data_IF_959212008869
#
_entry.id   IF_959212008869
#
_cell.length_a   1.000
_cell.length_b   1.000
_cell.length_c   1.000
_cell.angle_alpha   90.00
_cell.angle_beta   90.00
_cell.angle_gamma   90.00
#
_symmetry.space_group_name_H-M   'P 1'
#
loop_
_entity.id
_entity.type
_entity.pdbx_description
1 polymer ?
#
# COMPACT_ATOMS: atom_id res chain seq x y z
N UNK A 1 -36.42 13.19 0.69
CA UNK A 1 -36.63 11.62 1.55
C UNK A 1 -35.21 11.02 1.98
N UNK A 2 -34.61 10.60 1.49
CA UNK A 2 -33.33 9.97 2.57
C UNK A 2 -32.77 10.70 2.96
N UNK A 3 -32.58 12.19 2.26
CA UNK A 3 -31.51 13.00 3.12
C UNK A 3 -32.40 14.43 4.00
N UNK A 4 -33.13 13.63 4.20
CA UNK A 4 -34.32 14.64 4.68
C UNK A 4 -34.23 13.41 6.65
N UNK A 5 -34.64 12.00 5.83
CA UNK A 5 -34.41 10.97 7.01
C UNK A 5 -33.12 11.01 7.79
N UNK A 6 -32.07 11.13 7.16
CA UNK A 6 -30.69 11.33 7.43
C UNK A 6 -30.34 12.48 8.47
N UNK A 7 -31.15 13.64 8.05
CA UNK A 7 -30.74 14.78 8.89
C UNK A 7 -31.41 15.00 10.15
N UNK A 8 -32.88 14.73 9.92
CA UNK A 8 -33.39 13.85 11.54
C UNK A 8 -32.76 12.84 11.93
N UNK A 9 -32.03 11.96 11.81
CA UNK A 9 -31.56 10.91 12.48
C UNK A 9 -30.18 11.42 13.11
N UNK A 10 -29.53 12.75 12.32
CA UNK A 10 -28.42 13.52 13.03
C UNK A 10 -28.84 14.51 13.76
N UNK A 11 -30.05 14.98 14.04
CA UNK A 11 -30.39 15.78 15.19
C UNK A 11 -31.22 14.88 16.38
N UNK A 12 -31.75 13.66 15.93
CA UNK A 12 -32.12 12.64 17.29
C UNK A 12 -30.94 11.79 17.88
N UNK A 13 -29.75 11.35 17.47
CA UNK A 13 -28.42 10.78 17.86
C UNK A 13 -27.45 11.76 17.80
N UNK A 14 -27.71 13.04 17.36
CA UNK A 14 -26.46 13.53 17.34
C UNK A 14 -25.69 13.59 16.37
N UNK A 15 -24.52 14.22 15.37
CA UNK A 15 -23.66 13.77 14.57
C UNK A 15 -22.90 12.84 14.61
N UNK A 16 -22.57 12.35 15.77
CA UNK A 16 -21.55 11.23 16.73
C UNK A 16 -22.44 10.24 16.51
N UNK A 17 -23.13 9.99 16.62
CA UNK A 17 -23.84 8.43 16.51
C UNK A 17 -23.79 7.72 14.86
N UNK A 18 -23.98 8.92 13.88
CA UNK A 18 -23.47 8.75 12.13
C UNK A 18 -21.73 8.77 11.85
N UNK A 19 -20.93 8.25 12.88
CA UNK A 19 -19.32 8.45 12.79
C UNK A 19 -18.80 9.80 12.68
N UNK A 20 -19.62 10.84 12.75
CA UNK A 20 -19.01 12.18 13.35
C UNK A 20 -18.17 12.01 14.57
N UNK A 21 -16.82 12.89 14.13
CA UNK A 21 -16.22 13.35 15.95
C UNK A 21 -17.08 14.57 16.56
N UNK A 22 -17.17 14.28 17.67
CA UNK A 22 -17.55 15.45 18.39
C UNK A 22 -17.02 16.69 18.15
N UNK A 23 -17.92 17.74 18.20
CA UNK A 23 -17.12 19.02 18.07
C UNK A 23 -16.30 19.76 19.56
N UNK A 24 -16.22 19.04 20.53
CA UNK A 24 -15.16 19.09 21.19
C UNK A 24 -13.77 18.71 21.33
N UNK A 25 -13.42 18.02 20.42
CA UNK A 25 -12.07 17.62 20.02
C UNK A 25 -11.58 18.28 18.75
N UNK A 26 -10.27 18.70 19.13
CA UNK A 26 -9.23 19.89 18.61
C UNK A 26 -8.59 19.25 17.78
N UNK A 27 -8.01 19.48 16.98
CA UNK A 27 -7.16 18.68 15.97
C UNK A 27 -5.53 18.69 16.50
N UNK A 28 -5.37 19.03 17.59
CA UNK A 28 -3.90 19.48 18.30
C UNK A 28 -3.91 18.13 19.33
N UNK A 29 -5.37 17.19 19.09
CA UNK A 29 -5.50 15.99 20.04
C UNK A 29 -4.60 14.67 19.68
N UNK A 30 -3.87 14.23 20.52
CA UNK A 30 -2.60 12.97 20.68
C UNK A 30 -3.69 12.02 19.52
N UNK A 31 -5.41 11.80 19.86
CA UNK A 31 -6.06 10.62 19.22
C UNK A 31 -6.53 10.94 17.54
N UNK A 32 -6.08 12.16 17.58
CA UNK A 32 -6.29 12.55 16.03
C UNK A 32 -5.62 12.12 14.82
N UNK A 33 -5.75 11.66 13.78
CA UNK A 33 -4.75 11.13 13.34
C UNK A 33 -3.42 12.25 12.31
N UNK A 34 -2.54 12.73 12.97
CA UNK A 34 -1.76 13.39 12.34
C UNK A 34 -1.51 13.36 10.50
N UNK A 35 -1.44 11.98 9.84
CA UNK A 35 -1.41 11.65 9.10
C UNK A 35 -2.58 12.23 7.51
N UNK A 36 -3.73 12.06 9.00
CA UNK A 36 -4.64 12.44 7.82
C UNK A 36 -5.09 13.80 8.03
N UNK A 37 -4.72 14.54 8.90
CA UNK A 37 -4.45 15.98 8.70
C UNK A 37 -3.78 16.58 7.62
N UNK A 38 -2.70 15.81 8.22
CA UNK A 38 -1.15 16.51 6.55
C UNK A 38 -2.16 16.51 5.10
N UNK A 39 -3.11 15.00 4.82
CA UNK A 39 -3.01 14.88 3.57
C UNK A 39 -4.02 13.79 3.56
N UNK A 40 -3.50 11.95 3.68
CA UNK A 40 -3.79 11.35 3.43
C UNK A 40 -3.15 10.12 4.45
N UNK A 41 -3.62 9.43 4.71
CA UNK A 41 -3.08 8.30 5.73
C UNK A 41 -3.17 7.09 5.08
N UNK A 42 -2.14 5.98 4.93
CA UNK A 42 -1.82 5.07 4.62
C UNK A 42 -3.37 3.98 4.69
N UNK A 43 -3.85 3.94 6.14
CA UNK A 43 -4.55 3.12 6.74
C UNK A 43 -5.96 3.37 5.86
N UNK A 44 -6.50 3.90 5.16
CA UNK A 44 -7.62 4.45 4.59
C UNK A 44 -7.07 4.20 2.84
N UNK A 45 -6.20 4.51 2.38
CA UNK A 45 -6.03 4.25 0.80
C UNK A 45 -5.77 3.20 0.67
N UNK A 46 -5.07 1.80 1.55
CA UNK A 46 -4.89 1.05 1.39
C UNK A 46 -6.29 0.13 1.94
N UNK A 47 -7.17 0.31 2.33
CA UNK A 47 -8.49 -0.01 2.39
C UNK A 47 -9.04 -1.24 1.31
N UNK A 48 -9.00 -2.29 1.72
CA UNK A 48 -10.01 -3.41 0.79
C UNK A 48 -8.51 -3.96 -0.06
N UNK A 49 -7.36 -3.86 -0.09
CA UNK A 49 -6.04 -4.03 -0.76
C UNK A 49 -5.67 -5.36 -0.78
N UNK A 50 -4.61 -6.14 -0.69
CA UNK A 50 -3.79 -7.12 0.10
C UNK A 50 -2.57 -6.10 1.04
N UNK A 51 -2.62 -4.96 1.02
CA UNK A 51 -1.58 -4.54 1.58
C UNK A 51 -2.52 -3.56 2.66
N UNK A 52 -3.80 -4.34 3.19
CA UNK A 52 -4.74 -3.98 4.04
C UNK A 52 -3.98 -3.68 5.46
N UNK A 53 -3.92 -2.67 6.00
CA UNK A 53 -3.40 -2.31 7.62
C UNK A 53 -4.35 -2.30 8.61
N UNK A 54 -5.67 -2.47 8.44
CA UNK A 54 -6.93 -2.17 9.07
C UNK A 54 -7.29 -1.07 9.26
N UNK A 55 -8.66 -0.99 9.93
CA UNK A 55 -8.90 0.96 10.16
C UNK A 55 -8.00 1.51 10.92
N UNK A 56 -7.96 2.67 10.89
CA UNK A 56 -6.65 3.67 12.11
C UNK A 56 -7.06 3.83 12.86
N UNK A 57 -6.35 3.58 14.32
CA UNK A 57 -6.37 2.88 15.34
C UNK A 57 -6.35 5.12 16.02
N UNK A 58 -7.04 5.57 14.94
CA UNK A 58 -7.05 7.07 15.50
C UNK A 58 -7.99 8.26 14.42
N UNK A 59 -8.72 8.85 14.90
CA UNK A 59 -9.96 9.87 14.35
C UNK A 59 -9.48 10.53 13.11
N UNK A 60 -10.35 10.01 11.99
CA UNK A 60 -10.12 10.94 10.98
C UNK A 60 -11.34 11.31 10.46
N UNK A 61 -11.33 12.67 10.35
CA UNK A 61 -12.70 13.88 10.45
C UNK A 61 -12.21 14.98 9.28
N UNK A 62 -13.00 14.77 8.41
CA UNK A 62 -12.75 16.32 7.11
C UNK A 62 -12.81 17.45 7.84
N UNK A 63 -13.29 17.48 8.87
CA UNK A 63 -13.60 18.52 9.45
C UNK A 63 -12.54 19.47 10.07
N UNK A 64 -11.75 18.25 10.79
CA UNK A 64 -10.52 18.86 11.65
C UNK A 64 -9.18 19.02 10.59
N UNK A 65 -9.68 18.24 9.67
CA UNK A 65 -8.46 18.62 8.41
C UNK A 65 -8.48 19.93 7.74
N UNK A 66 -9.64 20.74 7.52
CA UNK A 66 -10.10 21.74 6.83
C UNK A 66 -9.78 22.64 7.90
N UNK A 67 -10.09 22.44 9.57
CA UNK A 67 -9.43 23.48 10.46
C UNK A 67 -8.09 23.16 10.49
N UNK A 68 -7.45 22.59 10.61
CA UNK A 68 -6.00 22.16 10.15
C UNK A 68 -5.15 23.12 9.23
N UNK A 69 -6.03 23.12 7.98
CA UNK A 69 -5.22 23.38 6.89
C UNK A 69 -5.56 24.87 6.94
N UNK A 70 -6.64 25.56 7.25
CA UNK A 70 -6.21 26.73 7.58
C UNK A 70 -5.63 27.51 8.73
N UNK A 71 -5.45 26.94 9.81
CA UNK A 71 -4.17 26.95 11.00
C UNK A 71 -3.09 27.17 10.32
N UNK A 72 -2.49 26.04 9.64
CA UNK A 72 -1.36 26.01 8.55
C UNK A 72 -0.79 27.22 7.76
N UNK A 73 -2.28 27.43 7.45
CA UNK A 73 -2.35 28.95 6.24
C UNK A 73 -1.72 30.49 7.58
N UNK A 74 -2.39 30.14 8.81
CA UNK A 74 -2.00 31.18 9.28
C UNK A 74 -0.73 31.20 9.66
N UNK A 75 -0.59 30.29 10.31
CA UNK A 75 0.72 30.24 11.55
C UNK A 75 1.19 28.91 10.70
N UNK A 76 2.54 28.92 10.07
CA UNK A 76 3.27 27.90 9.51
C UNK A 76 3.99 27.18 10.58
N UNK A 77 4.44 27.79 11.21
CA UNK A 77 5.81 27.54 12.26
C UNK A 77 5.19 26.62 13.29
N UNK A 78 3.53 27.12 13.30
CA UNK A 78 3.35 26.32 15.20
C UNK A 78 3.02 25.31 15.16
N UNK A 79 2.28 24.55 13.75
CA UNK A 79 1.30 23.35 13.80
C UNK A 79 2.31 22.72 12.56
N UNK A 80 3.38 22.21 12.52
CA UNK A 80 4.79 21.41 11.98
C UNK A 80 4.31 19.95 11.99
N UNK A 81 3.68 19.57 11.61
CA UNK A 81 3.29 18.04 11.38
C UNK A 81 3.98 17.19 10.07
N UNK A 82 5.03 17.93 9.34
CA UNK A 82 5.41 17.52 7.91
C UNK A 82 5.97 16.49 8.36
N UNK A 83 6.77 17.00 9.43
CA UNK A 83 8.41 16.19 9.58
C UNK A 83 8.22 14.66 10.19
N UNK A 84 6.86 14.66 10.86
CA UNK A 84 6.25 13.23 11.54
C UNK A 84 5.49 12.62 10.23
N UNK A 85 4.92 13.28 9.59
CA UNK A 85 4.50 13.05 7.65
C UNK A 85 5.20 12.10 7.63
N UNK A 86 5.83 12.89 7.06
CA UNK A 86 7.61 12.37 5.85
C UNK A 86 8.24 10.98 6.48
N UNK A 87 8.41 11.18 7.65
CA UNK A 87 8.68 9.88 8.44
C UNK A 87 7.75 9.03 8.53
N UNK A 88 6.63 9.39 8.62
CA UNK A 88 5.92 7.88 8.77
C UNK A 88 5.94 7.55 7.30
N UNK A 89 5.70 8.12 6.21
CA UNK A 89 5.57 7.24 4.91
C UNK A 89 7.35 7.06 4.40
N UNK A 90 7.92 7.55 5.23
CA UNK A 90 9.36 7.09 4.03
C UNK A 90 9.58 5.75 5.16
N UNK A 91 9.58 4.99 6.34
CA UNK A 91 9.28 3.86 7.18
C UNK A 91 7.85 2.84 6.20
N UNK A 92 7.05 3.30 5.72
CA UNK A 92 5.96 2.86 4.91
C UNK A 92 6.84 2.70 3.67
N UNK A 93 7.24 3.23 2.95
CA UNK A 93 7.82 3.30 1.55
C UNK A 93 8.89 2.01 1.81
N UNK A 94 9.73 1.96 2.39
CA UNK A 94 11.17 1.03 3.32
C UNK A 94 10.43 -0.46 3.57
N UNK A 95 8.94 -0.34 4.11
CA UNK A 95 8.57 -2.19 4.03
C UNK A 95 8.08 -2.10 2.64
N UNK A 96 7.26 -1.83 2.24
CA UNK A 96 7.34 -1.97 1.01
C UNK A 96 8.42 -2.57 -0.33
N UNK A 97 9.56 -1.45 -0.03
CA UNK A 97 10.72 -2.02 -0.68
C UNK A 97 11.32 -3.19 0.22
N UNK A 98 11.02 -3.70 1.15
CA UNK A 98 11.25 -5.13 1.96
C UNK A 98 10.59 -6.21 1.41
N UNK A 99 9.33 -5.38 1.30
CA UNK A 99 8.09 -6.73 0.41
C UNK A 99 8.17 -6.80 -0.69
N UNK A 100 8.90 -6.00 -1.88
CA UNK A 100 9.33 -6.33 -3.09
C UNK A 100 10.65 -6.68 -3.15
N UNK A 101 11.42 -6.68 -2.54
CA UNK A 101 12.68 -7.37 -2.40
C UNK A 101 12.43 -8.91 -1.84
N UNK A 102 11.68 -8.84 -1.12
CA UNK A 102 11.35 -10.80 -0.58
C UNK A 102 10.71 -11.53 -1.59
N UNK A 103 10.00 -10.95 -2.46
CA UNK A 103 9.63 -11.01 -3.57
C UNK A 103 9.86 -11.42 -4.90
N UNK A 104 10.95 -10.41 -5.08
CA UNK A 104 11.99 -10.41 -6.71
C UNK A 104 13.32 -12.16 -5.48
N UNK A 105 13.47 -11.82 -4.63
CA UNK A 105 13.87 -13.42 -4.02
C UNK A 105 13.40 -14.34 -4.30
N UNK A 106 12.56 -14.55 -4.53
CA UNK A 106 11.49 -16.06 -4.69
C UNK A 106 11.02 -16.41 -6.15
N UNK A 107 11.61 -14.62 -6.96
CA UNK A 107 11.44 -15.02 -8.44
C UNK A 107 12.41 -15.17 -9.15
N UNK A 108 13.27 -14.87 -8.18
CA UNK A 108 15.06 -15.27 -9.00
C UNK A 108 14.83 -16.38 -8.75
N UNK A 109 16.02 -17.00 -9.92
CA UNK A 109 16.01 -18.56 -10.37
C UNK A 109 16.31 -19.25 -8.91
N UNK A 110 15.90 -20.10 -8.78
CA UNK A 110 16.50 -21.09 -8.01
C UNK A 110 17.94 -21.31 -8.01
N UNK A 111 18.72 -22.25 -7.50
CA UNK A 111 19.46 -22.59 -8.37
C UNK A 111 19.37 -23.53 -8.90
N UNK A 112 18.14 -24.67 -8.04
CA UNK A 112 17.62 -26.08 -8.61
C UNK A 112 17.10 -25.68 -10.21
N UNK A 113 16.51 -24.34 -10.61
CA UNK A 113 15.99 -23.85 -11.57
C UNK A 113 17.24 -23.90 -12.61
N UNK A 114 18.32 -23.09 -12.23
CA UNK A 114 19.63 -22.97 -13.32
C UNK A 114 20.10 -24.62 -13.47
N UNK A 115 20.08 -25.28 -12.47
CA UNK A 115 20.51 -26.73 -12.70
C UNK A 115 19.22 -27.45 -13.60
N UNK A 116 18.54 -26.96 -13.54
CA UNK A 116 17.25 -27.81 -14.48
C UNK A 116 17.01 -27.40 -16.14
N UNK A 117 18.14 -25.61 -15.73
CA UNK A 117 17.96 -25.57 -17.06
C UNK A 117 19.53 -25.87 -17.70
N UNK A 118 20.53 -26.25 -17.38
CA UNK A 118 21.89 -26.62 -18.06
C UNK A 118 21.31 -27.80 -18.17
N UNK A 119 20.99 -29.13 -17.79
CA UNK A 119 20.30 -30.49 -17.54
C UNK A 119 19.50 -30.65 -18.87
N UNK A 120 18.42 -29.74 -19.10
CA UNK A 120 17.81 -29.69 -19.98
C UNK A 120 18.44 -29.07 -21.53
N UNK A 121 19.46 -28.29 -21.70
CA UNK A 121 20.43 -27.96 -22.33
C UNK A 121 21.72 -29.14 -22.98
N UNK A 122 21.89 -29.85 -21.91
CA UNK A 122 22.50 -30.91 -21.85
C UNK A 122 21.97 -32.17 -22.86
N UNK A 123 21.09 -32.36 -22.79
CA UNK A 123 19.75 -33.18 -23.32
C UNK A 123 19.72 -32.93 -24.88
N UNK A 124 19.09 -31.21 -25.00
CA UNK A 124 18.68 -31.36 -26.22
C UNK A 124 20.17 -31.10 -27.31
N UNK A 125 21.33 -31.01 -26.80
CA UNK A 125 22.38 -31.14 -27.04
C UNK A 125 22.98 -32.22 -27.73
N UNK A 126 22.91 -33.44 -27.08
CA UNK A 126 22.45 -34.80 -27.34
C UNK A 126 21.72 -35.00 -28.09
N UNK A 127 20.50 -35.26 -28.30
CA UNK A 127 19.41 -35.23 -29.03
C UNK A 127 19.86 -34.28 -30.57
N UNK A 128 20.14 -33.29 -30.53
CA UNK A 128 20.72 -32.65 -31.34
C UNK A 128 22.32 -33.22 -32.48
N UNK A 129 23.01 -33.84 -32.10
CA UNK A 129 24.18 -34.77 -32.14
C UNK A 129 23.33 -35.85 -33.14
N UNK A 130 22.58 -36.65 -32.06
CA UNK A 130 21.92 -38.12 -32.80
C UNK A 130 21.05 -37.59 -34.43
N UNK A 131 20.29 -36.13 -34.03
CA UNK A 131 19.70 -36.30 -35.14
C UNK A 131 20.73 -35.88 -36.53
N UNK A 132 21.86 -35.25 -35.79
CA UNK A 132 22.71 -34.42 -36.94
C UNK A 132 23.33 -35.99 -37.68
N UNK A 133 23.74 -37.12 -36.82
CA UNK A 133 24.18 -38.35 -37.30
C UNK A 133 23.06 -39.22 -37.94
N UNK A 134 21.91 -39.39 -37.80
CA UNK A 134 20.59 -39.61 -38.53
C UNK A 134 20.64 -38.76 -40.11
N UNK A 135 20.31 -37.68 -39.80
CA UNK A 135 20.93 -36.76 -41.13
C UNK A 135 21.93 -37.26 -42.09
N UNK A 136 22.58 -37.47 -41.55
CA UNK A 136 23.95 -37.83 -42.59
C UNK A 136 23.81 -39.39 -43.12
N UNK A 137 23.57 -40.56 -42.25
CA UNK A 137 23.13 -42.05 -42.66
C UNK A 137 22.02 -41.65 -43.95
N UNK A 138 21.16 -40.90 -44.02
CA UNK A 138 19.63 -40.55 -45.09
C UNK A 138 19.95 -40.31 -46.15
N UNK A 139 21.26 -39.03 -45.70
CA UNK A 139 22.06 -38.20 -46.94
C UNK A 139 23.47 -39.27 -47.77
N UNK A 140 23.53 -40.64 -46.98
CA UNK A 140 24.33 -41.41 -47.77
C UNK A 140 23.81 -42.70 -48.66
N UNK A 141 22.31 -42.85 -48.56
CA UNK A 141 21.23 -43.55 -48.63
C UNK A 141 20.73 -42.96 -50.38
#
# INVERSE_FOLDING_TARGET
MAAEQRKALEALMGTEALGGVPDTVNFWDSNVCRNCLCGLCPHDLFTNTKMDLGPCPKLHSQRLKSEYEEARKRNPNQHNYDLEFERSLAQFVADCDRKILSAQRRLDKTPEDSVKTTKLLEEIRDLEMEIAEMTKEVEIL
#
